data_IF_234915663955
#
_entry.id   IF_234915663955
#
_cell.length_a   1.000
_cell.length_b   1.000
_cell.length_c   1.000
_cell.angle_alpha   90.00
_cell.angle_beta   90.00
_cell.angle_gamma   90.00
#
_symmetry.space_group_name_H-M   'P 1'
#
loop_
_entity.id
_entity.type
_entity.pdbx_description
1 polymer ?
#
# COMPACT_ATOMS: atom_id res chain seq x y z
N UNK A 1 -9.76 -10.00 -8.01
CA UNK A 1 -9.74 -11.06 -7.26
C UNK A 1 -8.39 -10.41 -6.21
N UNK A 2 -8.38 -11.13 -4.92
CA UNK A 2 -6.75 -10.54 -4.29
C UNK A 2 -5.86 -11.65 -5.09
N UNK A 3 -4.77 -10.86 -4.80
CA UNK A 3 -3.74 -11.95 -5.47
C UNK A 3 -3.42 -12.66 -3.87
N UNK A 4 -2.95 -13.97 -4.55
CA UNK A 4 -2.58 -14.90 -2.85
C UNK A 4 -1.44 -14.49 -2.38
N UNK A 5 -0.43 -13.55 -3.12
CA UNK A 5 0.47 -13.08 -2.69
C UNK A 5 1.02 -11.71 -2.95
N UNK A 6 1.45 -10.91 -2.48
CA UNK A 6 2.28 -9.41 -2.77
C UNK A 6 3.45 -9.26 -3.45
N UNK A 7 3.62 -9.36 -4.87
CA UNK A 7 4.86 -9.23 -5.58
C UNK A 7 6.03 -8.36 -4.91
N UNK A 8 7.17 -8.57 -4.68
CA UNK A 8 8.14 -6.99 -4.87
C UNK A 8 7.82 -5.97 -5.43
N UNK A 9 7.34 -5.98 -6.85
CA UNK A 9 6.87 -4.86 -7.73
C UNK A 9 5.18 -4.14 -7.00
N UNK A 10 4.62 -4.77 -6.77
CA UNK A 10 2.97 -4.19 -6.04
C UNK A 10 3.54 -3.99 -4.99
N UNK A 11 4.54 -4.42 -3.52
CA UNK A 11 4.58 -3.71 -2.83
C UNK A 11 6.37 -2.29 -3.06
N UNK A 12 6.57 -2.34 -4.43
CA UNK A 12 7.21 -1.21 -4.66
C UNK A 12 6.28 0.13 -5.21
N UNK A 13 5.33 -0.52 -5.69
CA UNK A 13 4.86 0.12 -6.34
C UNK A 13 4.14 1.59 -5.32
N UNK A 14 3.54 0.61 -4.07
CA UNK A 14 2.49 1.27 -3.03
C UNK A 14 3.91 1.93 -2.16
N UNK A 15 5.17 1.50 -2.13
CA UNK A 15 5.88 2.02 -1.10
C UNK A 15 6.66 3.60 -1.97
N UNK A 16 6.82 3.53 -3.59
CA UNK A 16 6.91 4.49 -4.21
C UNK A 16 6.00 5.61 -4.29
N UNK A 17 4.85 5.07 -4.01
CA UNK A 17 3.32 5.84 -4.51
C UNK A 17 3.36 6.93 -2.78
N UNK A 18 3.89 6.35 -1.71
CA UNK A 18 4.08 7.24 -0.20
C UNK A 18 5.29 8.24 -0.71
N UNK A 19 6.08 7.56 -0.90
CA UNK A 19 7.10 8.34 -1.27
C UNK A 19 7.21 9.80 -2.24
N UNK A 20 6.56 9.65 -2.80
CA UNK A 20 6.27 10.97 -4.30
C UNK A 20 5.54 11.71 -3.99
N UNK A 21 4.84 11.29 -2.61
CA UNK A 21 4.09 12.39 -1.88
C UNK A 21 4.07 13.09 -0.66
N UNK A 22 5.84 12.71 -0.59
CA UNK A 22 6.71 13.09 0.59
C UNK A 22 6.18 12.48 1.95
N UNK A 23 5.39 11.64 2.09
CA UNK A 23 5.08 10.90 3.57
C UNK A 23 6.06 9.60 3.86
N UNK A 24 5.89 9.62 4.88
CA UNK A 24 6.95 8.94 5.95
C UNK A 24 6.24 7.14 6.16
N UNK A 25 6.65 6.01 6.08
CA UNK A 25 6.65 5.05 6.48
C UNK A 25 7.26 4.70 8.11
N UNK A 26 6.16 4.13 9.18
CA UNK A 26 6.72 4.31 10.42
C UNK A 26 6.70 3.03 10.86
N UNK A 27 6.19 2.00 10.16
CA UNK A 27 6.11 1.10 10.15
C UNK A 27 5.80 -0.32 8.87
N UNK A 28 6.07 -1.09 8.94
CA UNK A 28 5.54 -1.97 8.46
C UNK A 28 5.28 -3.17 8.75
N UNK A 29 4.07 -4.43 8.90
CA UNK A 29 3.69 -5.06 9.31
C UNK A 29 3.30 -6.18 8.92
N UNK A 30 3.84 -7.91 8.52
CA UNK A 30 2.71 -8.67 7.88
C UNK A 30 2.07 -9.07 8.78
N UNK A 31 0.50 -9.00 8.42
CA UNK A 31 -0.59 -9.78 9.50
C UNK A 31 -0.95 -10.74 9.14
N UNK A 32 -0.73 -11.28 7.69
CA UNK A 32 -1.21 -12.94 7.30
C UNK A 32 -0.05 -13.04 6.25
N UNK A 33 0.16 -14.73 5.74
CA UNK A 33 0.84 -15.12 5.14
C UNK A 33 -0.10 -16.53 4.48
N UNK A 34 -1.28 -16.42 4.93
CA UNK A 34 -2.24 -17.33 4.58
C UNK A 34 -3.68 -17.25 4.89
N UNK A 35 -4.80 -17.30 4.23
CA UNK A 35 -5.22 -17.80 2.76
C UNK A 35 -4.12 -16.87 1.95
N UNK A 36 -4.18 -15.44 2.39
CA UNK A 36 -3.06 -14.13 1.46
C UNK A 36 -2.70 -13.60 2.28
N UNK A 37 -1.50 -13.29 1.23
CA UNK A 37 -0.67 -12.47 2.45
C UNK A 37 -0.99 -10.97 1.97
N UNK A 38 -0.80 -10.36 3.61
CA UNK A 38 -1.17 -9.19 3.93
C UNK A 38 -0.24 -8.03 4.80
N UNK A 39 -0.14 -7.30 4.27
CA UNK A 39 0.63 -6.00 5.44
C UNK A 39 -0.06 -4.77 5.54
N UNK A 40 0.49 -4.35 6.97
CA UNK A 40 0.03 -2.94 7.56
C UNK A 40 1.19 -1.99 7.24
N UNK A 41 0.95 -0.79 6.80
CA UNK A 41 1.90 0.00 6.32
C UNK A 41 1.58 1.12 7.36
N UNK A 42 2.32 1.49 8.39
CA UNK A 42 1.40 2.85 9.37
C UNK A 42 2.40 4.17 8.44
N UNK A 43 1.54 5.20 8.24
CA UNK A 43 1.98 6.20 7.33
C UNK A 43 1.86 6.96 7.74
N UNK A 44 3.03 8.34 7.75
CA UNK A 44 2.72 9.77 8.27
C UNK A 44 2.49 10.73 7.02
N UNK A 45 1.59 11.24 7.84
CA UNK A 45 1.52 12.69 6.42
C UNK A 45 0.71 13.61 6.61
N UNK A 46 1.35 14.63 5.95
CA UNK A 46 0.17 16.09 6.47
C UNK A 46 -0.69 16.38 5.55
N UNK A 47 -0.82 15.34 4.62
CA UNK A 47 -1.46 15.80 3.41
C UNK A 47 -2.68 14.30 2.76
N UNK A 48 -3.30 13.36 3.89
CA UNK A 48 -3.95 12.34 3.85
C UNK A 48 -4.49 12.33 2.37
N UNK A 49 -5.23 13.10 1.61
CA UNK A 49 -6.24 13.29 0.74
C UNK A 49 -4.99 12.80 -0.60
N UNK A 50 -4.18 13.46 -0.73
CA UNK A 50 -2.69 12.61 -1.59
C UNK A 50 -2.62 11.77 -1.61
N UNK A 51 -2.22 11.13 0.00
CA UNK A 51 -2.03 9.90 0.11
C UNK A 51 -2.93 8.79 -0.49
N UNK A 52 -3.87 9.18 0.07
CA UNK A 52 -5.25 8.42 -0.63
C UNK A 52 -5.61 8.44 -2.05
N UNK A 53 -5.44 9.53 -3.10
CA UNK A 53 -5.31 9.21 -3.96
C UNK A 53 -4.28 8.48 -4.79
N UNK A 54 -2.76 8.69 -4.32
CA UNK A 54 -1.73 8.27 -4.74
C UNK A 54 -1.80 6.66 -4.93
N UNK A 55 -2.42 6.05 -3.44
CA UNK A 55 -2.77 4.80 -3.44
C UNK A 55 -3.76 4.23 -4.04
N UNK A 56 -4.81 5.54 -4.34
CA UNK A 56 -5.90 4.25 -5.05
C UNK A 56 -5.33 4.19 -6.44
N UNK A 57 -4.78 5.21 -6.93
CA UNK A 57 -3.69 4.86 -8.48
C UNK A 57 -3.02 4.18 -8.55
N UNK A 58 -2.01 3.85 -7.36
CA UNK A 58 -1.30 2.66 -7.57
C UNK A 58 -2.09 1.29 -7.42
N UNK A 59 -3.29 1.31 -6.77
CA UNK A 59 -4.08 -0.36 -7.31
C UNK A 59 -4.61 -0.49 -7.94
N UNK A 60 -5.52 0.87 -8.08
CA UNK A 60 -5.40 0.67 -9.92
C UNK A 60 -5.11 0.16 -11.70
N UNK A 61 -3.36 0.74 -11.19
CA UNK A 61 -2.40 -0.04 -12.32
C UNK A 61 -2.28 -1.40 -11.79
N UNK A 62 -2.39 -1.92 -10.18
CA UNK A 62 -1.88 -3.07 -10.11
C UNK A 62 -3.30 -3.64 -9.85
N UNK A 63 -3.51 -5.09 -10.98
CA UNK A 63 -5.01 -5.75 -10.82
C UNK A 63 -4.85 -6.88 -10.02
N UNK A 64 -3.82 -6.92 -9.30
CA UNK A 64 -3.80 -8.12 -8.31
C UNK A 64 -3.94 -7.90 -6.67
N UNK A 65 -3.30 -6.27 -6.71
CA UNK A 65 -3.33 -5.94 -5.39
C UNK A 65 -4.24 -5.10 -4.71
N UNK A 66 -4.90 -5.03 -3.79
CA UNK A 66 -5.81 -4.22 -2.81
C UNK A 66 -5.04 -3.53 -1.95
N UNK A 67 -6.15 -2.48 -1.47
CA UNK A 67 -5.18 -1.48 -0.80
C UNK A 67 -6.24 -0.61 -0.34
N UNK A 68 -6.57 -1.21 1.18
CA UNK A 68 -7.04 -0.53 2.04
C UNK A 68 -6.45 0.79 3.00
N UNK A 69 -7.67 1.72 3.26
CA UNK A 69 -6.69 3.25 4.17
C UNK A 69 -7.65 3.23 5.32
N UNK A 70 -7.11 3.02 6.06
CA UNK A 70 -8.25 3.44 7.87
C UNK A 70 -7.23 4.65 8.55
N UNK A 71 -7.25 5.88 9.18
CA UNK A 71 -7.34 6.53 10.27
C UNK A 71 -7.41 6.41 11.30
#
# INVERSE_FOLDING_TARGET
MLGPNVTPGEFGAVTRAIADIGANIDRIVRLSRYPVMSYELLVRTSEEQKLRRALLTAAATEPDLDVAIQR
#
